data_IF_773811064741
#
_entry.id   IF_773811064741
#
_cell.length_a   1.000
_cell.length_b   1.000
_cell.length_c   1.000
_cell.angle_alpha   90.00
_cell.angle_beta   90.00
_cell.angle_gamma   90.00
#
_symmetry.space_group_name_H-M   'P 1'
#
loop_
_entity.id
_entity.type
_entity.pdbx_description
1 polymer ?
#
# COMPACT_ATOMS: atom_id res chain seq x y z
N UNK A 1 14.97 -8.24 -20.60
CA UNK A 1 15.21 -9.20 -19.70
C UNK A 1 15.22 -8.24 -18.55
N UNK A 2 14.79 -7.59 -17.66
CA UNK A 2 14.53 -7.23 -16.49
C UNK A 2 13.93 -8.27 -15.19
N UNK A 3 13.10 -8.93 -15.61
CA UNK A 3 11.88 -9.13 -14.63
C UNK A 3 12.61 -10.92 -14.34
N UNK A 4 13.65 -11.14 -14.97
CA UNK A 4 14.03 -12.51 -14.42
C UNK A 4 14.97 -12.30 -13.08
N UNK A 5 15.20 -11.47 -12.51
CA UNK A 5 16.57 -10.69 -11.19
C UNK A 5 16.23 -10.58 -9.57
N UNK A 6 14.47 -10.21 -10.26
CA UNK A 6 13.78 -10.02 -8.59
C UNK A 6 13.28 -11.51 -7.97
N UNK A 7 13.05 -12.28 -8.86
CA UNK A 7 12.76 -13.78 -8.47
C UNK A 7 13.77 -14.14 -7.54
N UNK A 8 14.86 -14.35 -8.18
CA UNK A 8 16.03 -15.11 -7.95
C UNK A 8 16.91 -14.46 -5.96
N UNK A 9 16.13 -13.81 -5.47
CA UNK A 9 16.50 -12.83 -4.39
C UNK A 9 15.98 -13.49 -3.08
N UNK A 10 15.12 -14.05 -3.55
CA UNK A 10 14.04 -14.54 -2.38
C UNK A 10 14.29 -16.15 -2.20
N UNK A 11 14.68 -17.37 -3.47
CA UNK A 11 14.75 -18.67 -2.71
C UNK A 11 15.89 -19.23 -2.48
N UNK A 12 17.09 -18.85 -2.17
CA UNK A 12 18.46 -19.00 -1.63
C UNK A 12 19.17 -18.22 -0.31
N UNK A 13 18.12 -17.69 0.55
CA UNK A 13 19.19 -17.12 1.79
C UNK A 13 18.84 -18.15 3.17
N UNK A 14 19.90 -18.80 4.16
CA UNK A 14 19.40 -19.44 5.00
C UNK A 14 19.54 -18.42 5.55
N UNK A 15 18.20 -18.37 6.73
CA UNK A 15 18.45 -16.84 7.53
C UNK A 15 19.47 -16.89 8.59
N UNK A 16 19.88 -15.12 8.09
CA UNK A 16 21.05 -14.65 8.82
C UNK A 16 20.88 -15.18 10.33
N UNK A 17 21.82 -15.75 10.78
CA UNK A 17 21.61 -16.35 12.46
C UNK A 17 21.84 -15.22 13.49
N UNK A 18 20.55 -14.78 13.80
CA UNK A 18 20.78 -13.85 14.84
C UNK A 18 21.36 -14.19 16.30
N UNK A 19 21.27 -13.30 17.59
CA UNK A 19 21.76 -13.33 18.68
C UNK A 19 20.68 -14.28 19.18
N UNK A 20 21.84 -14.63 20.53
CA UNK A 20 20.94 -16.15 21.27
C UNK A 20 19.67 -15.02 22.23
N UNK A 21 19.91 -13.93 22.37
CA UNK A 21 19.04 -13.29 22.84
C UNK A 21 17.54 -13.08 22.35
N UNK A 22 17.21 -13.20 20.98
CA UNK A 22 15.99 -13.42 19.67
C UNK A 22 15.37 -14.76 20.46
N UNK A 23 16.25 -16.15 20.60
CA UNK A 23 15.67 -17.47 20.96
C UNK A 23 15.04 -17.11 22.30
N UNK A 24 15.68 -16.43 23.38
CA UNK A 24 15.55 -16.41 24.41
C UNK A 24 14.09 -15.66 24.88
N UNK A 25 13.92 -14.56 23.68
CA UNK A 25 12.75 -13.93 23.13
C UNK A 25 11.33 -14.51 23.04
N UNK A 26 11.76 -15.48 21.94
CA UNK A 26 11.22 -16.30 21.28
C UNK A 26 10.33 -17.19 22.23
N UNK A 27 11.14 -17.76 22.91
CA UNK A 27 10.80 -18.84 24.38
C UNK A 27 10.12 -17.86 25.32
N UNK A 28 9.90 -16.95 25.81
CA UNK A 28 9.47 -16.32 26.78
C UNK A 28 8.13 -15.62 26.27
N UNK A 29 8.01 -15.12 25.06
CA UNK A 29 6.49 -14.47 24.35
C UNK A 29 5.43 -15.81 24.63
N UNK A 30 6.04 -17.16 24.35
CA UNK A 30 5.12 -18.11 24.19
C UNK A 30 4.89 -18.78 25.36
N UNK A 31 5.50 -18.92 26.69
CA UNK A 31 5.98 -19.32 27.51
C UNK A 31 4.72 -20.08 28.54
N UNK A 32 4.24 -21.24 28.99
CA UNK A 32 3.17 -21.72 29.65
C UNK A 32 2.09 -21.70 28.41
N UNK A 33 2.12 -21.08 26.98
CA UNK A 33 1.20 -21.45 26.14
C UNK A 33 1.43 -21.53 24.82
N UNK A 34 2.56 -22.79 24.51
CA UNK A 34 3.43 -23.42 23.18
C UNK A 34 2.11 -24.04 22.18
N UNK A 35 1.59 -24.39 23.14
CA UNK A 35 0.23 -25.24 22.28
C UNK A 35 -0.75 -24.61 22.05
N UNK A 36 -1.10 -23.96 22.44
CA UNK A 36 -2.27 -22.68 22.31
C UNK A 36 -1.75 -22.00 21.07
N UNK A 37 -0.56 -21.24 20.40
CA UNK A 37 -0.03 -20.79 20.02
C UNK A 37 0.43 -21.39 18.72
N UNK A 38 0.85 -23.16 18.85
CA UNK A 38 0.53 -23.80 17.99
C UNK A 38 -0.83 -23.66 16.96
N UNK A 39 -1.55 -24.37 17.87
CA UNK A 39 -2.75 -24.36 17.79
C UNK A 39 -3.39 -23.22 16.73
N UNK A 40 -3.27 -21.83 17.62
CA UNK A 40 -3.88 -20.51 16.81
C UNK A 40 -2.96 -20.15 15.33
N UNK A 41 -2.29 -20.57 15.07
CA UNK A 41 -1.15 -20.83 14.11
C UNK A 41 -1.79 -21.61 12.68
N UNK A 42 -2.39 -22.63 13.20
CA UNK A 42 -2.53 -23.97 12.01
C UNK A 42 -4.11 -23.47 11.83
N UNK A 43 -4.58 -22.45 12.79
CA UNK A 43 -5.79 -21.90 12.51
C UNK A 43 -5.93 -20.68 11.48
N UNK A 44 -4.97 -19.96 12.03
CA UNK A 44 -4.64 -19.10 10.67
C UNK A 44 -4.40 -19.41 9.55
N UNK A 45 -3.25 -20.04 9.32
CA UNK A 45 -2.64 -21.21 8.14
C UNK A 45 -4.44 -21.20 7.09
N UNK A 46 -5.20 -21.93 7.49
CA UNK A 46 -6.39 -22.40 7.31
C UNK A 46 -7.53 -20.92 6.29
N UNK A 47 -7.40 -20.38 7.54
CA UNK A 47 -8.24 -18.90 7.14
C UNK A 47 -8.02 -18.22 6.19
N UNK A 48 -5.95 -17.97 6.18
CA UNK A 48 -5.23 -17.71 4.93
C UNK A 48 -5.37 -17.96 3.46
N UNK A 49 -5.72 -19.69 3.80
CA UNK A 49 -5.54 -20.41 2.82
C UNK A 49 -6.88 -19.93 2.18
N UNK A 50 -7.99 -19.61 2.85
CA UNK A 50 -9.15 -19.52 2.20
C UNK A 50 -9.34 -17.76 1.43
N UNK A 51 -8.77 -17.03 2.34
CA UNK A 51 -8.42 -15.50 1.26
C UNK A 51 -7.74 -15.68 0.64
N UNK A 52 -6.31 -16.45 0.03
CA UNK A 52 -5.33 -16.12 -0.89
C UNK A 52 -6.42 -17.10 -1.97
N UNK A 53 -7.23 -18.13 -1.71
CA UNK A 53 -8.31 -18.35 -2.68
C UNK A 53 -9.09 -17.67 -3.29
N UNK A 54 -9.74 -17.00 -2.62
CA UNK A 54 -10.43 -16.00 -3.20
C UNK A 54 -10.09 -15.01 -3.93
N UNK A 55 -8.88 -14.17 -2.96
CA UNK A 55 -8.26 -13.21 -3.48
C UNK A 55 -6.96 -14.13 -5.45
N UNK A 56 -7.25 -15.47 -5.36
CA UNK A 56 -6.96 -15.46 -6.66
C UNK A 56 -8.11 -15.62 -7.55
N UNK A 57 -9.00 -15.54 -6.85
CA UNK A 57 -10.42 -16.28 -7.91
C UNK A 57 -11.10 -14.79 -8.69
N UNK A 58 -10.98 -13.83 -7.71
CA UNK A 58 -11.06 -12.12 -8.00
C UNK A 58 -10.85 -11.48 -8.59
N UNK A 59 -8.79 -11.66 -8.33
CA UNK A 59 -8.12 -10.38 -8.86
C UNK A 59 -8.20 -9.04 -8.09
N UNK A 60 -7.75 -8.33 -9.09
CA UNK A 60 -8.28 -6.84 -8.87
C UNK A 60 -9.40 -6.56 -8.25
N UNK A 61 -10.64 -6.96 -8.46
CA UNK A 61 -12.05 -7.10 -7.86
C UNK A 61 -12.34 -7.08 -6.21
N UNK A 62 -10.99 -7.78 -6.02
CA UNK A 62 -11.08 -7.88 -4.26
C UNK A 62 -10.76 -6.68 -3.58
N UNK A 63 -10.28 -5.39 -4.61
CA UNK A 63 -9.93 -4.36 -3.70
C UNK A 63 -11.17 -3.37 -3.71
N UNK A 64 -12.23 -2.79 -2.78
CA UNK A 64 -13.28 -1.82 -2.30
C UNK A 64 -12.59 -0.44 -3.32
N UNK A 65 -13.81 -0.19 -4.05
CA UNK A 65 -13.56 1.15 -4.74
C UNK A 65 -14.83 1.73 -4.32
N UNK A 66 -14.85 3.02 -3.87
CA UNK A 66 -15.67 3.81 -4.11
C UNK A 66 -15.54 5.33 -4.95
N UNK A 67 -16.50 5.83 -5.53
CA UNK A 67 -16.43 6.95 -5.99
C UNK A 67 -16.01 8.19 -4.83
N UNK A 68 -15.50 9.15 -5.07
CA UNK A 68 -15.18 10.82 -4.52
C UNK A 68 -16.76 11.13 -4.26
N UNK A 69 -17.15 11.15 -5.41
CA UNK A 69 -18.83 11.81 -4.86
C UNK A 69 -19.95 10.66 -4.35
N UNK A 70 -19.45 10.08 -3.93
CA UNK A 70 -20.43 8.68 -3.10
C UNK A 70 -19.66 8.56 -1.70
N UNK A 71 -18.96 9.26 -0.93
CA UNK A 71 -17.91 9.37 0.08
C UNK A 71 -18.95 9.86 1.55
N UNK A 72 -19.93 10.87 0.75
CA UNK A 72 -20.80 11.84 1.61
C UNK A 72 -22.45 11.01 1.77
N UNK A 73 -22.41 9.75 0.78
CA UNK A 73 -23.21 9.05 1.27
C UNK A 73 -23.19 8.02 2.63
N UNK A 74 -24.12 7.86 3.19
CA UNK A 74 -23.59 7.18 4.57
C UNK A 74 -23.75 5.71 4.20
N UNK A 75 -24.82 5.39 3.33
CA UNK A 75 -24.79 3.73 2.97
C UNK A 75 -23.69 3.29 2.24
N UNK A 76 -23.30 4.68 1.65
CA UNK A 76 -22.07 3.47 0.14
C UNK A 76 -20.60 3.87 1.22
N UNK A 77 -21.03 4.97 2.31
CA UNK A 77 -19.36 4.95 2.75
C UNK A 77 -18.92 3.69 3.96
N UNK A 78 -20.52 3.58 4.79
CA UNK A 78 -20.18 2.26 5.18
C UNK A 78 -20.14 1.03 4.81
N UNK A 79 -20.74 0.77 3.73
CA UNK A 79 -20.10 -0.22 2.95
C UNK A 79 -18.70 -0.44 2.71
N UNK A 80 -18.27 0.81 2.51
CA UNK A 80 -16.67 0.65 1.85
C UNK A 80 -16.54 0.73 3.02
N UNK A 81 -16.56 1.16 4.25
CA UNK A 81 -15.37 1.21 5.37
C UNK A 81 -15.31 -0.42 5.96
N UNK A 82 -16.73 -0.75 6.02
CA UNK A 82 -16.31 -2.14 6.42
C UNK A 82 -15.35 -3.10 5.38
N UNK A 83 -15.40 -2.81 3.77
CA UNK A 83 -14.66 -3.95 3.11
C UNK A 83 -13.47 -3.04 3.29
N UNK A 84 -12.92 -1.85 3.51
CA UNK A 84 -11.32 -1.38 3.49
C UNK A 84 -10.96 -1.87 4.95
N UNK A 85 -11.59 -2.01 5.50
CA UNK A 85 -10.65 -2.85 6.99
C UNK A 85 -10.61 -4.64 7.19
N UNK A 86 -12.03 -5.17 6.18
CA UNK A 86 -11.24 -6.18 5.54
C UNK A 86 -10.14 -6.63 4.43
N UNK A 87 -9.80 -5.79 4.02
CA UNK A 87 -8.91 -5.91 2.54
C UNK A 87 -7.77 -4.96 3.06
N UNK A 88 -8.16 -4.54 4.28
CA UNK A 88 -6.86 -3.32 4.64
C UNK A 88 -6.17 -2.08 3.05
N UNK A 89 -6.92 -2.40 2.17
CA UNK A 89 -6.12 -1.32 0.89
C UNK A 89 -7.63 -1.12 0.64
N UNK A 90 -8.22 -0.25 -0.64
CA UNK A 90 -8.79 0.25 -1.31
C UNK A 90 -8.77 1.66 -2.22
N UNK A 91 -9.35 1.57 -2.97
CA UNK A 91 -9.32 2.87 -4.31
C UNK A 91 -10.60 3.77 -4.19
N UNK A 92 -10.16 5.21 -4.10
CA UNK A 92 -11.17 5.94 -4.24
C UNK A 92 -10.52 7.07 -5.42
N UNK A 93 -11.90 6.57 -6.53
CA UNK A 93 -12.00 7.09 -8.12
C UNK A 93 -12.67 8.97 -8.21
N UNK A 94 -11.72 9.64 -9.33
CA UNK A 94 -12.35 10.61 -9.49
C UNK A 94 -12.01 11.65 -7.96
N UNK A 95 -11.24 11.66 -7.35
CA UNK A 95 -11.00 12.19 -6.05
C UNK A 95 -10.76 14.06 -6.88
N UNK A 96 -9.73 14.16 -7.85
CA UNK A 96 -9.26 14.86 -8.83
C UNK A 96 -9.48 14.69 -10.16
N UNK A 97 -9.93 16.16 -10.50
CA UNK A 97 -10.44 15.50 -12.23
C UNK A 97 -9.26 15.04 -12.95
N UNK A 98 -9.56 14.45 -13.89
CA UNK A 98 -8.58 14.07 -14.85
C UNK A 98 -7.22 15.19 -15.79
N UNK A 99 -8.23 16.10 -15.47
CA UNK A 99 -7.44 17.44 -16.09
C UNK A 99 -6.42 17.81 -15.00
N UNK A 100 -7.01 18.22 -13.97
CA UNK A 100 -5.85 18.51 -12.99
C UNK A 100 -4.68 17.53 -12.65
N UNK A 101 -5.23 16.13 -12.14
CA UNK A 101 -4.12 15.60 -12.65
C UNK A 101 -3.29 15.41 -13.66
N UNK A 102 -3.67 15.45 -15.07
CA UNK A 102 -3.06 15.54 -16.03
C UNK A 102 -1.90 16.98 -16.01
N UNK A 103 -2.52 17.90 -15.53
CA UNK A 103 -1.49 19.37 -15.38
C UNK A 103 -0.65 19.30 -14.60
N UNK A 104 -0.92 18.45 -13.18
CA UNK A 104 -0.17 18.33 -12.16
C UNK A 104 1.14 17.40 -12.62
N UNK A 105 1.11 16.39 -12.91
CA UNK A 105 2.23 15.16 -14.07
C UNK A 105 2.44 16.15 -15.08
N UNK A 106 2.36 16.92 -16.20
CA UNK A 106 2.98 17.84 -17.20
C UNK A 106 3.75 18.82 -16.59
N UNK A 107 3.47 19.61 -15.26
CA UNK A 107 3.99 20.44 -14.77
C UNK A 107 5.40 20.00 -14.15
N UNK A 108 5.11 18.65 -13.22
CA UNK A 108 6.53 17.77 -12.83
C UNK A 108 7.34 17.36 -13.64
N UNK A 109 6.90 17.03 -14.63
CA UNK A 109 8.10 16.66 -15.81
C UNK A 109 8.78 18.13 -16.42
N UNK A 110 7.91 19.14 -16.74
CA UNK A 110 8.46 20.11 -16.94
C UNK A 110 9.71 20.91 -15.52
N UNK A 111 9.03 20.58 -14.18
CA UNK A 111 10.21 20.86 -13.21
C UNK A 111 11.45 20.11 -13.32
N UNK A 112 11.03 19.04 -13.68
CA UNK A 112 12.66 17.96 -13.88
C UNK A 112 13.36 18.26 -14.88
N UNK A 113 12.59 18.66 -15.70
CA UNK A 113 13.79 18.86 -17.07
C UNK A 113 14.14 20.18 -17.10
N UNK A 114 13.88 20.70 -16.31
CA UNK A 114 14.35 22.86 -15.74
C UNK A 114 15.47 22.20 -14.43
N UNK A 115 15.70 21.11 -13.88
CA UNK A 115 16.32 20.57 -12.70
C UNK A 115 16.84 19.45 -12.83
N UNK A 116 18.09 19.76 -14.07
CA UNK A 116 18.67 18.09 -14.64
C UNK A 116 19.77 17.61 -13.47
N UNK A 117 19.70 19.05 -12.12
CA UNK A 117 20.23 17.76 -11.08
C UNK A 117 19.39 16.91 -9.99
N UNK A 118 18.12 17.00 -10.38
CA UNK A 118 17.58 15.96 -9.93
C UNK A 118 17.39 14.23 -10.25
N UNK A 119 18.06 13.51 -8.95
CA UNK A 119 18.00 12.21 -9.07
C UNK A 119 17.14 11.17 -9.46
N UNK A 120 17.18 10.85 -10.37
CA UNK A 120 16.54 9.71 -10.54
C UNK A 120 17.37 7.99 -10.49
N UNK A 121 16.19 7.16 -10.27
CA UNK A 121 16.62 5.87 -10.26
C UNK A 121 15.56 4.77 -10.57
N UNK A 122 16.02 4.02 -11.74
CA UNK A 122 17.65 3.80 -11.64
C UNK A 122 18.01 5.04 -12.97
N UNK A 123 19.28 5.42 -12.90
CA UNK A 123 19.83 6.32 -13.41
C UNK A 123 19.07 6.28 -15.29
N UNK A 124 18.83 5.48 -15.45
CA UNK A 124 19.14 5.28 -17.23
C UNK A 124 17.69 5.02 -17.23
N UNK A 125 17.00 4.39 -16.44
CA UNK A 125 15.15 4.84 -16.25
C UNK A 125 14.89 5.11 -15.20
N UNK A 126 14.44 5.99 -14.76
CA UNK A 126 14.25 6.78 -13.92
C UNK A 126 12.54 7.02 -13.20
N UNK A 127 12.31 5.58 -12.44
CA UNK A 127 11.31 5.49 -11.88
C UNK A 127 10.30 5.87 -10.51
N UNK A 128 11.61 6.60 -9.81
CA UNK A 128 11.80 7.46 -8.45
C UNK A 128 12.50 8.71 -8.74
N UNK A 129 12.11 9.59 -8.66
CA UNK A 129 12.96 10.53 -7.96
C UNK A 129 13.32 11.60 -6.97
N UNK A 130 13.72 11.85 -6.69
CA UNK A 130 14.97 12.23 -5.35
C UNK A 130 13.91 14.22 -5.62
N UNK A 131 12.48 14.09 -5.22
CA UNK A 131 11.78 15.57 -5.44
C UNK A 131 10.60 15.13 -4.85
N UNK A 132 10.68 16.18 -3.67
CA UNK A 132 9.97 16.49 -2.75
C UNK A 132 9.02 17.56 -2.65
N UNK A 133 9.39 18.67 -3.13
CA UNK A 133 9.14 20.23 -3.37
C UNK A 133 9.04 21.00 -4.49
N UNK A 134 8.32 20.11 -5.69
CA UNK A 134 7.66 20.44 -6.91
C UNK A 134 6.29 21.55 -6.73
N UNK A 135 5.60 22.33 -7.38
CA UNK A 135 5.04 23.13 -6.95
C UNK A 135 3.82 22.54 -7.29
N UNK A 136 3.50 20.97 -8.05
CA UNK A 136 2.51 20.39 -8.25
C UNK A 136 2.49 19.63 -7.27
N UNK A 137 3.47 18.74 -6.60
CA UNK A 137 3.06 17.75 -5.26
C UNK A 137 2.93 18.69 -4.09
N UNK A 138 3.37 20.12 -4.07
CA UNK A 138 2.49 20.99 -2.75
C UNK A 138 1.11 21.20 -3.06
N UNK A 139 0.76 21.38 -4.17
CA UNK A 139 -0.50 21.66 -4.69
C UNK A 139 -1.13 20.09 -4.48
N UNK A 140 -0.83 19.41 -5.00
CA UNK A 140 -1.76 18.26 -4.69
C UNK A 140 -1.71 17.77 -3.12
N UNK A 141 -0.75 18.14 -2.33
CA UNK A 141 -0.93 17.82 -0.75
C UNK A 141 -1.45 18.79 0.02
N UNK A 142 -1.91 19.70 -0.73
CA UNK A 142 -2.83 20.86 -0.20
C UNK A 142 -3.96 20.74 -0.72
N UNK A 143 -4.16 20.12 -1.73
CA UNK A 143 -5.95 19.67 -2.58
C UNK A 143 -7.04 19.87 -1.77
N UNK A 144 -7.78 20.78 -1.83
CA UNK A 144 -8.93 20.17 -0.50
C UNK A 144 -9.70 18.82 -0.67
N UNK A 145 -10.02 18.39 -2.14
CA UNK A 145 -10.41 17.18 -2.58
C UNK A 145 -9.65 15.86 -2.16
N UNK A 146 -8.07 16.22 -1.89
CA UNK A 146 -7.32 15.22 -1.67
C UNK A 146 -7.26 15.16 -0.40
N UNK A 147 -7.73 16.43 0.43
CA UNK A 147 -7.60 16.55 2.47
C UNK A 147 -8.78 15.69 2.35
N UNK A 148 -9.95 15.95 1.97
CA UNK A 148 -11.09 15.28 1.97
C UNK A 148 -11.40 13.95 2.02
N UNK A 149 -10.96 13.17 0.97
CA UNK A 149 -10.78 12.04 0.62
C UNK A 149 -9.77 11.23 1.43
N UNK A 150 -8.82 11.89 2.25
CA UNK A 150 -7.88 11.36 3.66
C UNK A 150 -8.86 11.51 4.62
N UNK A 151 -9.33 12.74 5.24
CA UNK A 151 -10.26 12.83 6.56
C UNK A 151 -11.23 11.38 6.47
N UNK A 152 -11.86 11.36 5.06
CA UNK A 152 -13.13 10.29 5.17
C UNK A 152 -12.22 9.12 5.31
N UNK A 153 -11.10 8.62 4.33
CA UNK A 153 -10.24 7.52 4.81
C UNK A 153 -10.09 7.09 6.47
N UNK A 154 -9.12 7.98 6.71
CA UNK A 154 -8.53 7.85 8.07
C UNK A 154 -9.71 7.88 9.13
N UNK A 155 -11.09 8.40 8.83
CA UNK A 155 -12.66 8.31 9.69
C UNK A 155 -13.05 6.60 9.88
N UNK A 156 -12.06 5.71 9.69
CA UNK A 156 -12.81 4.43 9.09
C UNK A 156 -12.37 3.90 10.45
N UNK A 157 -11.10 4.41 11.19
CA UNK A 157 -10.40 3.64 12.79
C UNK A 157 -10.72 4.50 13.74
#
# INVERSE_FOLDING_TARGET
MAAHNITSMLDSVEPIPLSSRFAKLKRNMIACREKDVAESFYRLLRALRKEADDIAARGSDVIPTIDYFDIHDSAKASAFRKALRRRGVAVIRRVVPTTVAQAWKEETLDYIADNPQTRGYPPHDPQLFDLYWSPSQVRARADSRLLDAQRFAMRTW
#
